data_IF_660292409057
#
_entry.id   IF_660292409057
#
_cell.length_a   1.000
_cell.length_b   1.000
_cell.length_c   1.000
_cell.angle_alpha   90.00
_cell.angle_beta   90.00
_cell.angle_gamma   90.00
#
_symmetry.space_group_name_H-M   'P 1'
#
loop_
_entity.id
_entity.type
_entity.pdbx_description
1 polymer ?
#
# COMPACT_ATOMS: atom_id res chain seq x y z
N UNK A 1 -19.34 -31.22 -83.68
CA UNK A 1 -20.27 -29.77 -83.18
C UNK A 1 -20.75 -29.52 -82.09
N UNK A 2 -19.76 -28.53 -81.38
CA UNK A 2 -20.15 -26.99 -81.57
C UNK A 2 -21.26 -27.36 -80.75
N UNK A 3 -21.41 -26.33 -79.25
CA UNK A 3 -20.67 -24.89 -79.18
C UNK A 3 -20.77 -24.97 -77.57
N UNK A 4 -19.85 -23.98 -77.14
CA UNK A 4 -19.85 -23.35 -75.76
C UNK A 4 -20.79 -22.32 -75.19
N UNK A 5 -20.95 -22.33 -74.04
CA UNK A 5 -20.37 -20.63 -72.89
C UNK A 5 -21.13 -21.00 -71.56
N UNK A 6 -20.44 -21.07 -70.38
CA UNK A 6 -19.32 -20.21 -69.75
C UNK A 6 -19.28 -19.85 -68.57
N UNK A 7 -17.58 -20.39 -67.86
CA UNK A 7 -17.17 -19.69 -66.56
C UNK A 7 -18.32 -19.13 -65.51
N UNK A 8 -18.06 -19.23 -64.16
CA UNK A 8 -17.07 -18.91 -63.22
C UNK A 8 -17.52 -19.53 -61.84
N UNK A 9 -16.64 -19.70 -60.66
CA UNK A 9 -15.35 -19.48 -60.58
C UNK A 9 -15.06 -20.08 -59.18
N UNK A 10 -13.79 -20.43 -58.69
CA UNK A 10 -12.92 -20.57 -57.06
C UNK A 10 -13.85 -21.97 -56.11
N UNK A 11 -13.26 -23.00 -56.19
CA UNK A 11 -13.39 -23.90 -54.97
C UNK A 11 -12.69 -22.85 -53.91
N UNK A 12 -12.27 -23.32 -52.35
CA UNK A 12 -12.04 -23.03 -51.37
C UNK A 12 -12.10 -22.04 -50.44
N UNK A 13 -13.14 -22.21 -49.29
CA UNK A 13 -12.73 -22.58 -47.58
C UNK A 13 -13.80 -22.96 -47.05
N UNK A 14 -13.44 -24.02 -46.15
CA UNK A 14 -14.17 -24.35 -44.52
C UNK A 14 -14.11 -22.92 -43.63
N UNK A 15 -15.19 -23.09 -43.10
CA UNK A 15 -14.78 -23.22 -41.41
C UNK A 15 -16.78 -22.98 -41.19
N UNK A 16 -16.89 -23.27 -40.04
CA UNK A 16 -18.20 -23.04 -39.83
C UNK A 16 -18.62 -22.42 -38.60
N UNK A 17 -20.39 -22.28 -38.76
CA UNK A 17 -20.86 -20.99 -37.76
C UNK A 17 -20.50 -20.49 -36.89
N UNK A 18 -20.34 -19.25 -36.28
CA UNK A 18 -20.39 -18.13 -35.35
C UNK A 18 -21.96 -18.23 -35.01
N UNK A 19 -21.97 -18.87 -33.69
CA UNK A 19 -23.32 -17.99 -33.24
C UNK A 19 -22.89 -18.24 -31.46
N UNK A 20 -22.91 -17.42 -30.54
CA UNK A 20 -22.93 -16.86 -29.41
C UNK A 20 -23.38 -17.70 -28.29
N UNK A 21 -22.02 -18.26 -27.26
CA UNK A 21 -21.90 -18.20 -26.16
C UNK A 21 -22.32 -16.91 -25.39
N UNK A 22 -24.02 -16.98 -25.02
CA UNK A 22 -23.77 -15.52 -24.00
C UNK A 22 -23.58 -16.29 -22.37
N UNK A 23 -22.54 -16.02 -22.54
CA UNK A 23 -22.05 -16.37 -21.00
C UNK A 23 -22.77 -15.10 -20.31
N UNK A 24 -23.58 -15.53 -19.43
CA UNK A 24 -24.13 -14.95 -18.33
C UNK A 24 -23.01 -14.24 -17.39
N UNK A 25 -22.91 -12.70 -17.71
CA UNK A 25 -21.48 -12.05 -16.86
C UNK A 25 -22.53 -12.14 -15.29
N UNK A 26 -22.24 -13.23 -14.55
CA UNK A 26 -22.24 -12.91 -13.08
C UNK A 26 -21.37 -12.19 -12.74
N UNK A 27 -21.65 -10.82 -12.20
CA UNK A 27 -20.79 -10.12 -11.10
C UNK A 27 -20.06 -10.48 -10.37
N UNK A 28 -18.86 -10.77 -10.55
CA UNK A 28 -17.85 -10.70 -9.23
C UNK A 28 -18.26 -9.75 -7.98
N UNK A 29 -18.96 -10.44 -7.06
CA UNK A 29 -19.15 -10.07 -5.72
C UNK A 29 -18.07 -9.20 -5.33
N UNK A 30 -17.39 -8.02 -5.30
CA UNK A 30 -16.27 -7.53 -4.70
C UNK A 30 -16.83 -7.72 -2.94
N UNK A 31 -16.15 -9.11 -2.65
CA UNK A 31 -15.94 -9.05 -1.59
C UNK A 31 -15.24 -7.92 -0.35
N UNK A 32 -16.33 -7.53 0.23
CA UNK A 32 -16.10 -5.77 1.30
C UNK A 32 -14.33 -6.93 2.34
N UNK A 33 -14.02 -5.63 2.06
CA UNK A 33 -12.42 -6.07 3.06
C UNK A 33 -13.29 -6.06 4.46
N UNK A 34 -12.86 -7.34 4.88
CA UNK A 34 -13.57 -7.72 6.04
C UNK A 34 -12.21 -6.59 6.72
N UNK A 35 -12.45 -5.66 7.89
CA UNK A 35 -12.15 -4.70 8.74
C UNK A 35 -10.89 -5.80 9.04
N UNK A 36 -9.63 -5.02 9.22
CA UNK A 36 -8.55 -5.03 10.50
C UNK A 36 -8.37 -3.63 10.61
N UNK A 37 -7.91 -3.49 12.29
CA UNK A 37 -7.49 -3.14 12.87
C UNK A 37 -6.18 -2.96 13.24
N UNK A 38 -5.05 -2.28 13.62
CA UNK A 38 -3.75 -2.21 13.27
C UNK A 38 -3.32 -1.63 15.11
N UNK A 39 -2.43 -2.21 16.19
CA UNK A 39 -2.25 -2.05 17.13
C UNK A 39 -1.04 -2.05 17.32
N UNK A 40 -0.24 -1.24 18.20
CA UNK A 40 1.15 -1.19 19.03
C UNK A 40 1.10 -1.54 19.74
N UNK A 41 2.20 -2.55 20.32
CA UNK A 41 2.39 -2.53 21.94
C UNK A 41 4.46 -2.28 21.76
N UNK A 42 4.98 -2.18 23.19
CA UNK A 42 6.41 -1.71 22.64
C UNK A 42 6.82 -2.68 24.28
N UNK A 43 7.64 -3.97 24.08
CA UNK A 43 8.06 -4.62 24.83
C UNK A 43 9.36 -5.18 24.23
N UNK A 44 10.65 -5.53 25.14
CA UNK A 44 11.74 -5.82 24.61
C UNK A 44 12.33 -7.07 24.18
N UNK A 45 11.60 -8.26 25.60
CA UNK A 45 11.99 -9.38 25.87
C UNK A 45 11.46 -10.00 24.72
N UNK A 46 9.40 -9.84 24.07
CA UNK A 46 8.81 -10.31 23.07
C UNK A 46 9.54 -9.88 21.34
N UNK A 47 10.62 -9.43 21.49
CA UNK A 47 10.99 -9.13 20.38
C UNK A 47 12.14 -9.77 20.17
N UNK A 48 12.74 -10.84 21.23
CA UNK A 48 13.48 -11.93 21.39
C UNK A 48 12.76 -13.20 20.35
N UNK A 49 11.54 -13.48 20.65
CA UNK A 49 10.61 -14.49 20.06
C UNK A 49 10.40 -14.04 18.37
N UNK A 50 10.48 -15.48 17.62
CA UNK A 50 9.94 -15.10 16.15
C UNK A 50 8.72 -14.83 15.93
N UNK A 51 8.01 -13.98 15.09
CA UNK A 51 6.60 -13.43 15.01
C UNK A 51 5.94 -14.73 15.34
N UNK A 52 6.16 -15.65 14.41
CA UNK A 52 4.89 -16.52 15.09
C UNK A 52 4.60 -17.04 16.22
N UNK A 53 6.11 -17.27 17.09
CA UNK A 53 6.06 -17.63 18.61
C UNK A 53 5.24 -16.31 19.26
N UNK A 54 5.19 -15.28 18.93
CA UNK A 54 4.61 -14.18 19.18
C UNK A 54 3.36 -14.19 19.54
N UNK A 55 2.48 -14.93 18.25
CA UNK A 55 1.61 -15.04 17.60
C UNK A 55 0.31 -15.70 18.52
N UNK A 56 1.67 -17.67 19.00
CA UNK A 56 1.09 -18.57 19.58
C UNK A 56 0.63 -18.15 21.06
N UNK A 57 1.59 -17.33 21.52
CA UNK A 57 1.01 -16.44 22.86
C UNK A 57 -0.04 -15.31 22.73
N UNK A 58 -0.56 -14.59 21.86
CA UNK A 58 -1.27 -13.96 21.47
C UNK A 58 -3.04 -14.36 21.81
N UNK A 59 -4.15 -14.09 22.02
CA UNK A 59 -5.37 -14.69 22.02
C UNK A 59 -5.72 -14.52 20.39
N UNK A 60 -6.77 -15.36 20.62
CA UNK A 60 -7.65 -15.75 18.87
C UNK A 60 -7.67 -14.18 17.94
N UNK A 61 -8.28 -12.85 18.78
CA UNK A 61 -8.52 -12.13 18.18
C UNK A 61 -7.17 -11.11 17.26
N UNK A 62 -5.87 -11.71 17.77
CA UNK A 62 -4.69 -11.37 16.90
C UNK A 62 -4.60 -11.99 15.80
N UNK A 63 -4.35 -11.52 14.49
CA UNK A 63 -4.49 -12.34 13.31
C UNK A 63 -3.10 -12.57 13.05
N UNK A 64 -1.92 -11.16 13.19
CA UNK A 64 -1.09 -11.29 12.70
C UNK A 64 -0.02 -10.43 13.28
N UNK A 65 1.23 -11.14 13.50
CA UNK A 65 2.12 -10.28 14.09
C UNK A 65 2.87 -9.48 14.00
N UNK A 66 3.73 -8.67 13.55
CA UNK A 66 4.79 -8.34 12.92
C UNK A 66 5.77 -7.51 13.70
N UNK A 67 7.17 -7.37 13.80
CA UNK A 67 8.02 -6.82 14.03
C UNK A 67 8.35 -5.37 13.33
N UNK A 68 8.55 -3.94 13.86
CA UNK A 68 8.99 -3.17 12.98
C UNK A 68 10.38 -2.79 13.25
N UNK A 69 10.44 -2.87 11.55
CA UNK A 69 11.92 -2.91 10.53
C UNK A 69 12.57 -1.79 11.83
N UNK A 70 13.56 -1.98 12.03
CA UNK A 70 14.67 -1.05 12.71
C UNK A 70 14.30 -0.55 13.82
N UNK A 71 13.38 -1.03 14.92
CA UNK A 71 12.79 -0.90 16.32
C UNK A 71 13.89 -1.88 16.91
N UNK A 72 13.77 -2.14 17.99
CA UNK A 72 14.27 -3.27 19.05
C UNK A 72 13.15 -3.85 19.72
N UNK A 73 12.03 -3.16 20.26
CA UNK A 73 10.94 -3.49 20.62
C UNK A 73 9.56 -3.29 20.11
N UNK A 74 9.29 -2.28 19.22
CA UNK A 74 7.95 -2.19 18.70
C UNK A 74 7.57 -3.30 17.86
N UNK A 75 5.97 -3.94 18.42
CA UNK A 75 5.36 -4.48 17.54
C UNK A 75 4.30 -4.76 17.68
N UNK A 76 3.66 -4.69 15.92
CA UNK A 76 2.47 -4.78 15.57
C UNK A 76 1.76 -5.59 15.10
N UNK A 77 0.57 -5.57 16.04
CA UNK A 77 -0.88 -6.52 15.55
C UNK A 77 -1.91 -6.11 15.13
N UNK A 78 -2.63 -6.82 14.12
CA UNK A 78 -3.15 -6.89 13.28
C UNK A 78 -4.45 -7.45 14.00
N UNK A 79 -5.75 -6.91 14.38
CA UNK A 79 -6.97 -7.28 14.50
C UNK A 79 -8.06 -7.61 13.40
N UNK A 80 -8.62 -8.59 13.34
CA UNK A 80 -9.88 -8.44 13.12
C UNK A 80 -11.40 -7.73 13.83
N UNK A 81 -11.76 -7.09 12.67
CA UNK A 81 -12.88 -5.85 13.25
C UNK A 81 -12.17 -3.99 12.87
N UNK A 82 -12.71 -3.64 13.45
CA UNK A 82 -12.73 -1.94 13.22
C UNK A 82 -12.16 -1.59 14.84
N UNK A 83 -11.92 -2.06 15.56
CA UNK A 83 -12.00 -1.82 17.19
C UNK A 83 -10.55 -2.64 17.30
N UNK A 84 -9.71 -1.68 17.87
CA UNK A 84 -8.93 -1.33 18.66
C UNK A 84 -8.67 -2.12 20.29
N UNK A 85 -8.49 -3.23 20.83
CA UNK A 85 -8.71 -3.15 22.19
C UNK A 85 -7.74 -2.02 22.97
N UNK A 86 -7.83 -1.74 23.78
CA UNK A 86 -6.80 -0.82 25.22
C UNK A 86 -5.46 -1.76 25.29
N UNK A 87 -5.65 -3.11 25.69
CA UNK A 87 -5.17 -3.81 26.46
C UNK A 87 -5.45 -5.19 25.83
N UNK A 88 -4.29 -5.94 25.88
CA UNK A 88 -4.31 -7.56 25.74
C UNK A 88 -3.68 -8.06 26.57
N UNK A 89 -3.77 -9.87 26.71
CA UNK A 89 -2.86 -10.51 27.22
C UNK A 89 -1.88 -11.06 26.41
N UNK A 90 -1.06 -11.13 26.37
CA UNK A 90 -0.26 -11.85 25.76
C UNK A 90 1.01 -12.97 26.69
N UNK A 91 0.49 -14.37 26.97
CA UNK A 91 0.61 -14.50 28.12
C UNK A 91 2.29 -14.78 28.72
N UNK A 92 2.39 -14.48 30.47
CA UNK A 92 1.53 -14.44 31.29
C UNK A 92 1.71 -12.42 31.21
N UNK A 93 1.80 -11.55 30.30
CA UNK A 93 1.79 -10.09 30.67
C UNK A 93 0.83 -9.35 29.83
N UNK A 94 0.21 -8.70 30.43
CA UNK A 94 -0.79 -7.70 29.60
C UNK A 94 -0.36 -6.14 29.05
N UNK A 95 -0.44 -6.10 28.31
CA UNK A 95 -0.23 -5.02 27.27
C UNK A 95 -1.23 -3.82 26.96
N UNK A 96 -0.60 -2.67 27.25
CA UNK A 96 -1.64 -1.51 26.61
C UNK A 96 -1.25 -1.62 25.15
N UNK A 97 -2.50 -1.28 24.23
CA UNK A 97 -2.01 -1.17 22.63
C UNK A 97 -2.65 -0.31 22.25
N UNK A 98 -2.05 0.61 21.52
CA UNK A 98 -2.05 2.19 21.20
C UNK A 98 -2.49 1.86 20.01
N UNK A 99 -3.42 2.79 18.97
CA UNK A 99 -3.24 2.58 17.57
C UNK A 99 -2.41 2.85 16.87
N UNK A 100 -1.76 1.80 15.59
CA UNK A 100 -0.75 1.97 14.55
C UNK A 100 -1.01 3.16 13.42
N UNK A 101 -0.89 4.12 13.36
CA UNK A 101 -1.00 4.42 11.90
C UNK A 101 0.40 4.74 11.33
N UNK A 102 0.10 3.69 9.91
CA UNK A 102 0.79 3.54 9.19
C UNK A 102 1.45 5.03 8.37
N UNK A 103 3.38 5.18 8.17
CA UNK A 103 3.07 6.41 7.52
C UNK A 103 3.03 6.01 5.88
N UNK A 104 3.04 7.57 5.57
CA UNK A 104 2.83 7.53 4.09
C UNK A 104 4.10 6.86 3.26
N UNK A 105 3.50 6.12 2.30
CA UNK A 105 4.64 5.39 1.52
C UNK A 105 5.14 6.53 0.60
N UNK A 106 6.33 7.26 0.95
CA UNK A 106 7.15 8.00 0.24
C UNK A 106 8.12 7.70 -0.44
N UNK A 107 8.71 7.94 -1.80
CA UNK A 107 9.61 7.88 -2.85
C UNK A 107 10.76 8.78 -2.47
N UNK A 108 12.01 7.86 -1.88
CA UNK A 108 13.50 8.66 -1.72
C UNK A 108 14.23 9.05 -2.78
N UNK A 109 13.44 8.63 -4.05
CA UNK A 109 14.19 9.70 -4.98
C UNK A 109 13.40 10.54 -5.82
N UNK A 110 11.93 10.92 -5.81
CA UNK A 110 11.28 12.02 -6.56
C UNK A 110 10.45 12.27 -5.17
N UNK A 111 10.74 11.95 -4.11
CA UNK A 111 9.82 12.49 -2.63
C UNK A 111 8.19 12.99 -2.52
N UNK A 112 7.56 12.11 -4.01
CA UNK A 112 6.20 11.77 -4.68
C UNK A 112 5.42 10.71 -3.23
N UNK A 113 4.56 10.83 -2.49
CA UNK A 113 3.58 9.55 -2.18
C UNK A 113 3.13 9.02 -3.17
N UNK A 114 3.10 7.28 -2.24
CA UNK A 114 2.21 6.11 -3.06
C UNK A 114 3.04 5.38 -3.57
N UNK A 115 4.18 5.42 -3.96
CA UNK A 115 5.05 4.63 -4.10
C UNK A 115 6.29 4.73 -3.44
N UNK A 116 7.30 3.35 -3.28
CA UNK A 116 8.91 3.69 -2.65
C UNK A 116 9.87 3.71 -4.02
N UNK A 117 10.87 3.97 -3.84
CA UNK A 117 12.21 4.16 -4.42
C UNK A 117 12.48 3.03 -5.42
N UNK A 118 12.05 1.68 -5.25
CA UNK A 118 12.24 0.87 -6.20
C UNK A 118 11.47 1.10 -7.70
N UNK A 119 10.54 1.53 -7.11
CA UNK A 119 9.02 1.48 -8.59
C UNK A 119 8.92 3.10 -8.95
N UNK A 120 10.19 3.74 -8.42
CA UNK A 120 10.24 5.14 -9.08
C UNK A 120 10.51 5.18 -9.99
N UNK A 121 10.17 5.99 -11.13
CA UNK A 121 10.93 5.73 -13.09
C UNK A 121 10.94 7.83 -13.09
N UNK A 122 11.17 8.35 -12.05
CA UNK A 122 11.04 9.86 -11.89
C UNK A 122 13.04 10.14 -11.63
N UNK A 123 13.60 10.89 -12.24
CA UNK A 123 14.49 11.46 -11.80
C UNK A 123 14.94 12.10 -10.32
N UNK A 124 15.88 12.11 -9.78
CA UNK A 124 16.07 12.39 -8.06
C UNK A 124 15.77 13.74 -8.08
N UNK A 125 15.42 13.99 -7.13
CA UNK A 125 15.30 15.67 -6.12
C UNK A 125 15.48 15.41 -5.25
N UNK A 126 16.58 17.00 -5.01
CA UNK A 126 16.98 16.95 -3.67
C UNK A 126 15.97 17.18 -2.34
N UNK A 127 15.94 16.00 -1.50
CA UNK A 127 15.13 16.15 -0.44
C UNK A 127 14.85 17.18 0.84
N UNK A 128 16.27 18.11 0.59
CA UNK A 128 16.45 19.56 1.19
C UNK A 128 15.95 20.29 0.49
N UNK A 129 15.98 20.42 -0.69
CA UNK A 129 15.90 21.92 -1.42
C UNK A 129 15.07 22.17 -2.65
N UNK A 130 14.24 20.91 -2.53
CA UNK A 130 13.86 20.50 -3.75
C UNK A 130 14.16 20.26 -5.26
N UNK A 131 15.31 21.25 -5.58
CA UNK A 131 16.01 20.89 -6.51
C UNK A 131 16.53 19.75 -7.25
N UNK A 132 15.80 19.82 -8.68
CA UNK A 132 16.53 18.61 -9.67
C UNK A 132 17.58 18.33 -10.20
N UNK A 133 17.55 16.75 -9.58
CA UNK A 133 19.26 16.51 -10.08
C UNK A 133 20.21 17.64 -10.10
N UNK A 134 20.80 18.17 -9.00
CA UNK A 134 22.11 19.36 -9.00
C UNK A 134 23.12 18.35 -7.97
N UNK A 135 22.36 17.50 -6.74
CA UNK A 135 23.50 17.18 -5.62
C UNK A 135 22.72 16.11 -5.16
N UNK A 136 23.63 15.08 -4.52
CA UNK A 136 23.27 14.48 -3.33
C UNK A 136 22.32 15.42 -2.10
N UNK A 137 21.13 14.67 -1.56
CA UNK A 137 20.89 15.39 -0.61
C UNK A 137 21.64 15.77 0.77
N UNK A 138 22.74 14.66 1.35
CA UNK A 138 23.81 14.68 1.82
C UNK A 138 25.12 16.27 1.92
N UNK A 139 24.60 16.59 0.91
CA UNK A 139 25.91 17.19 -0.06
C UNK A 139 25.49 18.85 -0.16
N UNK A 140 23.85 18.87 -0.09
CA UNK A 140 23.45 20.62 0.12
C UNK A 140 23.26 21.58 0.89
N UNK A 141 23.72 22.79 0.12
CA UNK A 141 24.04 23.65 1.25
C UNK A 141 22.65 24.88 1.06
N UNK A 142 21.58 24.36 0.20
CA UNK A 142 21.07 25.86 -0.05
C UNK A 142 19.92 25.39 1.33
N UNK A 143 19.30 26.35 1.99
CA UNK A 143 18.01 26.58 2.22
C UNK A 143 17.14 25.36 2.28
N UNK A 144 15.96 25.06 3.59
CA UNK A 144 15.48 23.63 3.15
C UNK A 144 14.19 24.07 2.68
N UNK A 145 13.52 23.60 1.68
CA UNK A 145 12.33 24.01 0.57
C UNK A 145 11.34 23.40 0.23
N UNK A 146 10.68 23.18 0.68
CA UNK A 146 9.16 21.67 0.26
C UNK A 146 8.68 22.30 -0.87
N UNK A 147 8.66 21.69 -2.12
CA UNK A 147 7.95 21.94 -3.16
C UNK A 147 6.66 21.56 -3.44
N UNK A 148 5.93 21.05 -2.21
CA UNK A 148 4.22 20.39 -2.15
C UNK A 148 3.69 21.78 -1.39
N UNK A 149 4.60 22.37 0.24
CA UNK A 149 3.51 23.18 0.51
C UNK A 149 3.88 24.31 0.36
N UNK A 150 5.17 24.83 0.22
CA UNK A 150 6.02 26.24 -0.87
C UNK A 150 6.38 26.85 0.57
N UNK A 151 6.82 25.79 1.89
CA UNK A 151 7.41 26.12 2.87
C UNK A 151 8.36 25.83 3.45
N UNK A 152 9.46 26.83 4.28
CA UNK A 152 10.91 26.24 4.64
C UNK A 152 11.20 25.15 5.59
N UNK A 153 10.76 23.71 4.98
CA UNK A 153 10.96 22.59 5.11
C UNK A 153 11.69 21.86 4.61
N UNK A 154 12.19 20.67 4.93
CA UNK A 154 12.61 19.43 3.64
C UNK A 154 11.74 18.62 3.30
N UNK A 155 11.12 18.02 2.18
CA UNK A 155 10.51 17.20 1.40
C UNK A 155 9.65 15.81 2.92
N UNK A 156 10.98 15.93 3.43
CA UNK A 156 10.85 14.74 4.19
C UNK A 156 9.89 15.27 5.49
N UNK A 157 9.71 16.15 5.41
CA UNK A 157 9.03 17.19 7.22
C UNK A 157 7.90 16.27 7.53
N UNK A 158 7.66 15.57 8.29
CA UNK A 158 6.33 15.38 8.97
C UNK A 158 5.11 16.29 9.34
N UNK A 159 5.65 17.89 9.22
CA UNK A 159 5.00 19.01 9.60
C UNK A 159 4.54 19.34 8.58
N UNK A 160 4.76 18.52 7.21
CA UNK A 160 4.28 19.43 5.92
C UNK A 160 2.94 18.91 5.54
N UNK A 161 2.28 20.11 5.46
CA UNK A 161 0.80 19.60 4.97
C UNK A 161 0.30 18.56 3.79
N UNK A 162 1.39 18.54 3.19
CA UNK A 162 1.14 17.39 2.13
C UNK A 162 0.91 15.56 2.96
N UNK A 163 2.36 15.78 3.64
CA UNK A 163 2.07 14.67 4.61
C UNK A 163 1.20 14.11 5.39
N UNK A 164 1.05 15.48 5.96
CA UNK A 164 -0.40 15.24 7.06
C UNK A 164 -1.51 14.57 5.73
N UNK A 165 -1.91 15.28 4.94
CA UNK A 165 -3.07 14.84 3.79
C UNK A 165 -3.01 13.16 3.69
N UNK A 166 -1.52 12.92 3.27
CA UNK A 166 -1.61 11.79 2.92
C UNK A 166 -1.37 10.80 4.11
N UNK A 167 -1.23 11.27 5.43
CA UNK A 167 -1.47 10.19 6.58
C UNK A 167 -3.07 9.74 7.08
N UNK A 168 -3.75 11.16 6.72
CA UNK A 168 -5.33 11.45 6.96
C UNK A 168 -6.53 10.47 6.08
N UNK A 169 -5.62 10.51 4.62
CA UNK A 169 -6.14 9.58 3.41
C UNK A 169 -5.90 8.70 3.82
N UNK A 170 -4.34 7.96 4.25
CA UNK A 170 -4.31 5.99 4.83
C UNK A 170 -4.80 5.94 6.21
N UNK A 171 -5.36 7.19 7.08
CA UNK A 171 -6.40 6.52 8.19
C UNK A 171 -7.50 6.20 7.90
N UNK A 172 -8.58 7.25 6.71
CA UNK A 172 -9.12 7.07 6.49
C UNK A 172 -9.87 5.96 5.46
N UNK A 173 -8.81 5.05 4.45
CA UNK A 173 -8.77 3.76 4.32
C UNK A 173 -8.91 2.97 5.24
N UNK A 174 -8.08 2.81 5.72
CA UNK A 174 -7.81 1.66 7.06
C UNK A 174 -9.49 2.05 7.73
N UNK A 175 -9.90 2.91 8.48
CA UNK A 175 -10.90 2.52 8.80
C UNK A 175 -12.54 2.82 8.30
N UNK A 176 -12.56 2.94 6.85
CA UNK A 176 -13.47 2.54 5.64
C UNK A 176 -13.33 1.85 5.25
N UNK A 177 -12.59 0.47 4.85
CA UNK A 177 -11.89 -0.52 4.33
C UNK A 177 -11.89 -0.02 2.50
N UNK A 178 -11.41 1.19 2.52
CA UNK A 178 -11.63 1.38 1.05
C UNK A 178 -10.16 1.35 0.48
N UNK A 179 -10.22 0.72 -0.44
CA UNK A 179 -8.68 1.02 -1.62
C UNK A 179 -8.05 2.49 -0.81
N UNK A 180 -6.73 2.86 -1.19
CA UNK A 180 -6.15 4.21 -0.88
C UNK A 180 -6.18 5.09 -2.10
N UNK A 181 -6.41 3.98 -3.40
CA UNK A 181 -7.15 5.21 -4.36
C UNK A 181 -8.28 5.46 -4.78
N UNK A 182 -9.60 4.71 -3.47
CA UNK A 182 -10.80 5.24 -3.21
C UNK A 182 -10.42 6.19 -2.29
N UNK A 183 -9.37 6.37 -1.17
CA UNK A 183 -9.83 7.76 -0.55
C UNK A 183 -9.22 9.09 -0.74
N UNK A 184 -8.41 8.49 -1.87
CA UNK A 184 -7.92 10.02 -2.64
C UNK A 184 -8.69 10.74 -3.53
#
# INVERSE_FOLDING_TARGET
MMRSTNVVDSDNDYCPNIFDDSVEHVPKERRVPTPFCKGRIYNEDLYEFSEEDILTMCPDSVQRVTKMKGSKNKIILTFYGSHIPDRININPTSFEVKPFVERPLQCFCYYEFGHGRRNCNNRSRCGNCSALVSHLTSECRSESYCYYSIDAHPLRSRQCKMYLLEQDILHLANTQFNSIGSAR
#
